data_IF_511473054353
#
_entry.id   IF_511473054353
#
_cell.length_a   1.000
_cell.length_b   1.000
_cell.length_c   1.000
_cell.angle_alpha   90.00
_cell.angle_beta   90.00
_cell.angle_gamma   90.00
#
_symmetry.space_group_name_H-M   'P 1'
#
loop_
_entity.id
_entity.type
_entity.pdbx_description
1 polymer ?
#
# COMPACT_ATOMS: atom_id res chain seq x y z
N UNK A 1 22.28 -7.08 -8.34
CA UNK A 1 21.14 -5.58 -8.02
C UNK A 1 21.02 -6.62 -6.73
N UNK A 2 20.31 -5.73 -5.60
CA UNK A 2 19.45 -6.11 -4.49
C UNK A 2 18.19 -6.63 -5.04
N UNK A 3 17.52 -7.69 -4.79
CA UNK A 3 16.52 -7.71 -5.45
C UNK A 3 15.60 -7.09 -4.59
N UNK A 4 14.73 -6.18 -4.57
CA UNK A 4 13.39 -5.19 -4.06
C UNK A 4 12.55 -6.65 -3.17
N UNK A 5 12.32 -6.22 -2.20
CA UNK A 5 11.12 -7.12 -1.51
C UNK A 5 9.96 -6.54 -0.65
N UNK A 6 9.07 -6.96 -0.83
CA UNK A 6 8.42 -6.52 -0.05
C UNK A 6 8.47 -6.52 1.61
N UNK A 7 8.16 -5.21 1.88
CA UNK A 7 8.21 -4.64 3.26
C UNK A 7 7.10 -5.54 4.50
N UNK A 8 6.30 -5.99 4.00
CA UNK A 8 5.61 -6.98 4.72
C UNK A 8 5.80 -8.19 5.07
N UNK A 9 5.68 -8.82 3.58
CA UNK A 9 5.28 -10.34 3.91
C UNK A 9 7.18 -10.91 3.10
N UNK A 10 7.85 -9.81 2.78
CA UNK A 10 9.19 -10.54 2.03
C UNK A 10 9.32 -11.00 0.92
N UNK A 11 7.63 -11.01 0.07
CA UNK A 11 8.12 -11.83 -1.34
C UNK A 11 8.68 -10.88 -1.87
N UNK A 12 9.68 -11.26 -3.32
CA UNK A 12 10.46 -10.58 -4.09
C UNK A 12 9.35 -9.60 -4.62
N UNK A 13 9.79 -8.76 -5.03
CA UNK A 13 8.19 -7.44 -5.76
C UNK A 13 8.74 -8.24 -7.18
N UNK A 14 7.50 -8.21 -8.34
CA UNK A 14 7.44 -7.81 -9.65
C UNK A 14 8.61 -6.50 -9.73
N UNK A 15 9.05 -6.87 -11.25
CA UNK A 15 9.06 -5.48 -12.11
C UNK A 15 7.86 -4.67 -12.01
N UNK A 16 6.80 -4.93 -12.22
CA UNK A 16 5.42 -4.11 -11.72
C UNK A 16 4.97 -3.29 -10.64
N UNK A 17 5.58 -4.48 -9.99
CA UNK A 17 5.18 -4.15 -8.44
C UNK A 17 6.16 -2.36 -8.18
N UNK A 18 7.09 -2.98 -8.82
CA UNK A 18 8.35 -2.05 -8.40
C UNK A 18 8.12 -0.15 -9.37
N UNK A 19 7.25 -0.70 -10.59
CA UNK A 19 7.34 0.44 -12.07
C UNK A 19 5.99 0.87 -10.83
N UNK A 20 5.07 0.58 -10.48
CA UNK A 20 3.89 1.03 -9.87
C UNK A 20 4.79 1.93 -8.33
N UNK A 21 5.46 1.21 -7.48
CA UNK A 21 5.74 2.31 -6.46
C UNK A 21 6.69 3.18 -7.00
N UNK A 22 7.41 3.25 -7.92
CA UNK A 22 7.95 4.18 -8.54
C UNK A 22 7.03 5.63 -9.16
N UNK A 23 6.40 5.46 -9.94
CA UNK A 23 5.30 6.29 -10.07
C UNK A 23 4.53 6.15 -9.51
N UNK A 24 4.07 5.88 -8.01
CA UNK A 24 3.39 6.59 -6.51
C UNK A 24 4.26 7.21 -5.80
N UNK A 25 5.63 7.51 -5.93
CA UNK A 25 6.87 7.96 -5.44
C UNK A 25 6.40 9.90 -5.71
N UNK A 26 5.06 10.54 -4.84
CA UNK A 26 4.92 11.74 -5.35
C UNK A 26 5.91 12.41 -4.97
N UNK A 27 6.82 12.21 -3.73
CA UNK A 27 8.12 12.76 -3.79
C UNK A 27 9.22 11.98 -3.34
N UNK A 28 10.46 12.20 -4.03
CA UNK A 28 12.16 11.69 -4.16
C UNK A 28 12.18 11.32 -2.51
N UNK A 29 11.75 12.07 -1.85
CA UNK A 29 12.37 12.49 -0.30
C UNK A 29 11.55 11.60 0.57
N UNK A 30 10.57 11.53 0.06
CA UNK A 30 9.65 10.15 0.71
C UNK A 30 10.03 9.00 0.95
N UNK A 31 10.67 8.45 1.63
CA UNK A 31 10.57 7.11 1.92
C UNK A 31 9.28 6.11 1.74
N UNK A 32 9.48 6.04 0.18
CA UNK A 32 7.83 5.30 -0.06
C UNK A 32 8.65 3.44 0.13
N UNK A 33 7.30 2.94 0.85
CA UNK A 33 7.52 1.57 1.64
C UNK A 33 7.24 0.69 0.08
N UNK A 34 8.04 -0.36 -0.16
CA UNK A 34 8.39 -1.59 -1.10
C UNK A 34 7.13 -2.63 -0.89
N UNK A 35 6.08 -2.57 -1.50
CA UNK A 35 4.62 -3.40 -1.29
C UNK A 35 4.14 -4.32 -2.52
N UNK A 36 4.01 -5.23 -2.44
CA UNK A 36 3.77 -6.60 -3.58
C UNK A 36 1.89 -5.77 -3.68
N UNK A 37 1.51 -6.38 -4.37
CA UNK A 37 0.12 -6.16 -4.71
C UNK A 37 -1.19 -6.69 -3.65
N UNK A 38 -0.41 -7.80 -3.48
CA UNK A 38 -1.86 -8.32 -2.64
C UNK A 38 -1.42 -7.38 -1.16
N UNK A 39 -0.43 -7.09 -0.48
CA UNK A 39 -0.20 -6.19 0.80
C UNK A 39 -0.67 -4.45 0.55
N UNK A 40 -0.97 -4.43 -0.50
CA UNK A 40 -1.56 -3.02 -0.79
C UNK A 40 -2.90 -3.17 -0.82
N UNK A 41 -3.57 -4.23 -1.65
CA UNK A 41 -4.61 -4.39 -1.62
C UNK A 41 -5.43 -4.42 0.10
N UNK A 42 -4.62 -5.28 0.70
CA UNK A 42 -4.95 -5.57 2.15
C UNK A 42 -5.56 -4.42 2.70
N UNK A 43 -4.37 -3.52 2.65
CA UNK A 43 -4.16 -2.37 3.25
C UNK A 43 -5.53 -1.55 2.63
N UNK A 44 -6.00 -1.11 1.45
CA UNK A 44 -6.42 -0.72 0.79
C UNK A 44 -7.81 -1.15 1.35
N UNK A 45 -8.11 -2.39 1.66
CA UNK A 45 -9.41 -2.69 2.17
C UNK A 45 -9.60 -2.56 3.48
N UNK A 46 -8.66 -2.86 4.18
CA UNK A 46 -8.48 -1.96 5.88
C UNK A 46 -9.09 -0.65 6.02
N UNK A 47 -8.15 0.09 4.98
CA UNK A 47 -8.62 1.69 5.01
C UNK A 47 -9.98 1.98 4.09
N UNK A 48 -10.84 1.05 3.73
CA UNK A 48 -12.26 1.35 3.25
C UNK A 48 -13.15 0.68 4.24
N UNK A 49 -12.76 -0.50 4.86
CA UNK A 49 -13.55 -0.58 5.95
C UNK A 49 -13.54 0.42 7.23
N UNK A 50 -12.62 1.10 7.81
CA UNK A 50 -12.30 1.98 8.71
C UNK A 50 -12.81 3.13 8.67
N UNK A 51 -12.53 4.12 6.88
CA UNK A 51 -13.39 4.91 6.19
C UNK A 51 -15.12 4.49 6.35
N UNK A 52 -15.91 3.39 6.54
CA UNK A 52 -17.14 2.83 6.24
C UNK A 52 -17.26 2.77 7.74
N UNK A 53 -16.58 2.57 9.10
CA UNK A 53 -17.20 2.08 9.95
C UNK A 53 -16.98 4.28 11.06
N UNK A 54 -16.18 5.02 10.24
CA UNK A 54 -16.45 6.20 10.78
C UNK A 54 -17.28 7.02 9.91
N UNK A 55 -18.34 6.68 8.60
CA UNK A 55 -19.17 7.57 8.00
C UNK A 55 -20.40 6.92 8.37
N UNK A 56 -20.72 5.83 9.05
CA UNK A 56 -21.75 5.03 9.44
C UNK A 56 -22.07 5.49 11.14
N UNK A 57 -20.83 5.80 11.81
CA UNK A 57 -20.65 6.06 13.38
C UNK A 57 -21.33 8.05 12.88
N UNK A 58 -20.92 8.96 12.16
CA UNK A 58 -21.58 10.05 12.25
C UNK A 58 -23.28 10.16 11.43
N UNK A 59 -23.49 9.25 10.79
CA UNK A 59 -24.48 9.69 9.90
C UNK A 59 -25.78 8.80 11.70
N UNK A 60 -25.36 7.98 12.40
CA UNK A 60 -25.69 7.63 13.45
C UNK A 60 -25.71 8.82 14.75
N UNK A 61 -25.11 9.62 14.75
CA UNK A 61 -25.28 10.64 15.86
C UNK A 61 -25.55 12.15 15.74
#
# INVERSE_FOLDING_TARGET
MSEKVCAVCGKPLTPDDIRIIQLTRRSPRRKTRYLCADCRKKEYERYLKEVKELVEKEERS
#
